data_IF_063717566538
#
_entry.id   IF_063717566538
#
_cell.length_a   1.000
_cell.length_b   1.000
_cell.length_c   1.000
_cell.angle_alpha   90.00
_cell.angle_beta   90.00
_cell.angle_gamma   90.00
#
_symmetry.space_group_name_H-M   'P 1'
#
loop_
_entity.id
_entity.type
_entity.pdbx_description
1 polymer ?
#
# COMPACT_ATOMS: atom_id res chain seq x y z
N UNK A 1 -22.04 -10.28 18.45
CA UNK A 1 -21.60 -9.47 19.15
C UNK A 1 -19.91 -10.20 18.94
N UNK A 2 -19.76 -11.22 20.33
CA UNK A 2 -18.51 -11.73 21.02
C UNK A 2 -17.77 -12.79 19.38
N UNK A 3 -18.71 -12.74 18.31
CA UNK A 3 -18.02 -13.68 17.36
C UNK A 3 -16.90 -12.83 16.22
N UNK A 4 -17.90 -11.86 16.15
CA UNK A 4 -17.18 -10.71 15.18
C UNK A 4 -16.11 -10.31 16.17
N UNK A 5 -15.93 -10.00 17.14
CA UNK A 5 -14.48 -9.63 17.97
C UNK A 5 -13.46 -10.87 17.77
N UNK A 6 -13.79 -12.19 17.85
CA UNK A 6 -12.61 -13.12 17.81
C UNK A 6 -12.41 -13.10 16.40
N UNK A 7 -13.48 -12.40 15.50
CA UNK A 7 -12.97 -13.11 14.01
C UNK A 7 -12.16 -12.11 13.46
N UNK A 8 -12.18 -10.16 14.23
CA UNK A 8 -11.49 -9.64 13.63
C UNK A 8 -9.90 -9.85 14.14
N UNK A 9 -9.96 -10.60 15.82
CA UNK A 9 -8.54 -10.44 16.20
C UNK A 9 -7.74 -11.62 15.50
N UNK A 10 -8.45 -12.51 14.77
CA UNK A 10 -7.87 -13.44 13.87
C UNK A 10 -7.50 -13.34 12.77
N UNK A 11 -8.39 -12.04 11.96
CA UNK A 11 -7.95 -11.68 10.47
C UNK A 11 -6.37 -10.51 11.03
N UNK A 12 -6.82 -9.94 12.31
CA UNK A 12 -5.35 -9.23 12.88
C UNK A 12 -4.09 -10.09 12.68
N UNK A 13 -4.38 -11.64 13.62
CA UNK A 13 -3.25 -12.29 13.51
C UNK A 13 -2.65 -12.57 12.18
N UNK A 14 -3.52 -12.73 11.27
CA UNK A 14 -3.07 -13.52 10.16
C UNK A 14 -2.77 -12.28 9.04
N UNK A 15 -2.84 -11.32 9.55
CA UNK A 15 -2.48 -9.78 8.52
C UNK A 15 -1.03 -9.57 9.21
N UNK A 16 -0.51 -10.11 10.24
CA UNK A 16 0.76 -10.35 10.58
C UNK A 16 1.75 -10.85 9.01
N UNK A 17 2.45 -10.24 8.77
CA UNK A 17 3.25 -10.97 7.35
C UNK A 17 4.24 -12.17 8.42
N UNK A 18 4.31 -12.04 9.42
CA UNK A 18 5.39 -13.07 9.86
C UNK A 18 4.68 -14.61 10.62
N UNK A 19 3.54 -14.67 10.94
CA UNK A 19 2.56 -15.29 10.71
C UNK A 19 1.75 -15.55 9.67
N UNK A 20 1.96 -14.62 8.76
CA UNK A 20 1.80 -15.54 6.90
C UNK A 20 2.40 -16.51 6.72
N UNK A 21 3.87 -16.31 6.79
CA UNK A 21 4.56 -17.19 6.31
C UNK A 21 4.64 -18.96 6.89
N UNK A 22 4.68 -18.16 8.43
CA UNK A 22 4.06 -19.47 8.90
C UNK A 22 2.87 -20.62 8.83
N UNK A 23 1.65 -20.30 8.65
CA UNK A 23 0.67 -21.05 8.34
C UNK A 23 0.99 -21.10 7.03
N UNK A 24 1.79 -20.52 5.55
CA UNK A 24 1.71 -21.29 4.42
C UNK A 24 2.77 -22.37 4.69
N UNK A 25 3.50 -22.16 5.52
CA UNK A 25 4.83 -23.30 5.57
C UNK A 25 4.31 -24.48 5.83
N UNK A 26 3.39 -24.23 6.78
CA UNK A 26 2.42 -25.42 7.51
C UNK A 26 1.39 -26.02 6.48
N UNK A 27 1.28 -25.28 5.80
CA UNK A 27 0.11 -25.56 4.51
C UNK A 27 0.60 -26.58 3.61
N UNK A 28 1.73 -25.79 3.07
CA UNK A 28 2.42 -26.82 1.61
C UNK A 28 3.59 -27.73 2.46
N UNK A 29 3.86 -28.10 3.75
CA UNK A 29 4.43 -29.13 4.20
C UNK A 29 3.52 -30.25 4.49
N UNK A 30 2.66 -29.86 5.07
CA UNK A 30 1.48 -30.74 5.52
C UNK A 30 1.29 -31.45 3.71
N UNK A 31 0.92 -30.33 3.03
CA UNK A 31 0.15 -30.85 1.51
C UNK A 31 1.23 -31.82 0.99
N UNK A 32 2.45 -31.40 1.28
CA UNK A 32 3.86 -32.45 0.33
C UNK A 32 3.41 -33.51 0.87
N UNK A 33 3.77 -33.31 2.60
CA UNK A 33 3.83 -35.16 3.29
C UNK A 33 2.36 -35.85 3.22
N UNK A 34 0.89 -35.25 3.14
CA UNK A 34 -0.13 -35.96 2.54
C UNK A 34 -0.26 -36.71 1.02
N UNK A 35 0.39 -35.95 0.16
CA UNK A 35 0.78 -36.11 -0.80
C UNK A 35 1.66 -37.16 -1.32
N UNK A 36 2.64 -37.23 -0.65
CA UNK A 36 3.66 -38.15 -0.55
C UNK A 36 3.13 -39.74 0.16
N UNK A 37 2.29 -39.50 1.17
CA UNK A 37 1.48 -40.53 1.77
C UNK A 37 0.42 -41.31 0.89
N UNK A 38 -0.16 -40.04 0.17
CA UNK A 38 -1.07 -40.92 -0.82
C UNK A 38 -0.50 -41.15 -2.37
N UNK A 39 0.29 -40.74 -2.66
CA UNK A 39 0.74 -40.88 -3.85
C UNK A 39 2.26 -41.50 -3.77
N UNK A 40 3.00 -42.49 -3.14
CA UNK A 40 4.20 -43.12 -3.00
C UNK A 40 3.76 -44.45 -2.11
N UNK A 41 4.55 -45.47 -2.72
CA UNK A 41 4.53 -46.84 -1.96
C UNK A 41 5.15 -47.02 -0.75
N UNK A 42 5.44 -48.11 0.29
CA UNK A 42 6.07 -48.02 1.51
C UNK A 42 7.55 -47.75 1.02
N UNK A 43 7.55 -48.75 0.32
CA UNK A 43 9.35 -48.76 0.05
C UNK A 43 10.02 -47.82 -0.60
N UNK A 44 9.41 -46.64 -0.55
CA UNK A 44 9.83 -45.95 -1.17
C UNK A 44 9.87 -44.07 -0.34
N UNK A 45 8.63 -44.71 0.59
CA UNK A 45 8.64 -43.56 1.40
C UNK A 45 10.01 -43.95 2.65
N UNK A 46 10.08 -45.29 2.86
CA UNK A 46 11.18 -45.39 3.32
C UNK A 46 12.69 -45.25 2.89
N UNK A 47 12.31 -45.48 1.43
CA UNK A 47 13.81 -44.63 0.94
C UNK A 47 14.06 -43.21 1.38
N UNK A 48 12.86 -42.41 1.57
CA UNK A 48 12.49 -40.57 1.72
C UNK A 48 13.30 -40.88 3.23
N UNK A 49 12.99 -41.67 3.71
CA UNK A 49 12.73 -41.74 5.47
C UNK A 49 12.12 -40.76 6.30
N UNK A 50 10.89 -41.54 5.32
CA UNK A 50 9.73 -40.45 6.08
C UNK A 50 8.40 -41.42 6.24
N UNK A 51 8.91 -42.22 6.31
CA UNK A 51 7.89 -43.52 6.77
C UNK A 51 7.56 -43.58 8.07
N UNK A 52 8.66 -43.19 8.92
CA UNK A 52 8.51 -43.18 10.43
C UNK A 52 7.56 -42.07 11.17
N UNK A 53 7.57 -41.33 10.29
CA UNK A 53 7.12 -39.63 10.72
C UNK A 53 5.59 -40.26 10.18
N UNK A 54 4.98 -40.75 9.12
CA UNK A 54 3.73 -40.87 8.84
C UNK A 54 3.38 -41.85 9.18
N UNK A 55 3.62 -42.57 9.51
CA UNK A 55 3.11 -43.63 10.68
C UNK A 55 2.42 -43.49 12.23
N UNK A 56 3.44 -42.01 12.54
CA UNK A 56 2.83 -41.67 14.01
C UNK A 56 1.98 -40.24 13.56
N UNK A 57 1.85 -39.65 12.94
CA UNK A 57 1.44 -38.35 12.64
C UNK A 57 0.63 -38.56 11.23
N UNK A 58 0.35 -39.46 10.07
CA UNK A 58 -0.15 -39.49 9.20
C UNK A 58 -1.55 -39.45 9.48
N UNK A 59 -2.57 -39.56 10.82
CA UNK A 59 -3.84 -39.14 11.26
C UNK A 59 -4.13 -37.53 11.29
N UNK A 60 -2.95 -37.28 11.69
CA UNK A 60 -3.31 -35.67 12.28
C UNK A 60 -3.04 -34.62 11.15
N UNK A 61 -2.03 -35.06 10.16
CA UNK A 61 -1.68 -34.29 8.57
C UNK A 61 -3.12 -33.60 7.85
N UNK A 62 -4.22 -34.46 7.46
CA UNK A 62 -5.21 -34.15 7.08
C UNK A 62 -5.51 -32.90 7.92
N UNK A 63 -5.95 -33.07 8.95
CA UNK A 63 -6.36 -31.48 10.13
C UNK A 63 -5.67 -30.29 10.16
N UNK A 64 -4.06 -30.78 10.13
CA UNK A 64 -3.48 -29.37 9.65
C UNK A 64 -3.29 -28.89 8.70
N UNK A 65 -3.68 -29.86 7.63
CA UNK A 65 -3.72 -29.22 6.47
C UNK A 65 -5.05 -28.42 6.26
N UNK A 66 -5.85 -29.07 6.56
CA UNK A 66 -7.20 -28.67 6.25
C UNK A 66 -7.33 -27.30 6.98
N UNK A 67 -7.08 -27.01 8.21
CA UNK A 67 -6.44 -25.82 8.81
C UNK A 67 -6.01 -24.50 7.97
N UNK A 68 -4.65 -24.97 7.98
CA UNK A 68 -3.84 -24.03 7.28
C UNK A 68 -4.98 -23.33 5.76
N UNK A 69 -5.55 -24.37 5.13
CA UNK A 69 -5.97 -24.26 3.71
C UNK A 69 -7.21 -23.03 3.89
N UNK A 70 -7.68 -23.49 4.89
CA UNK A 70 -8.89 -22.59 5.50
C UNK A 70 -8.24 -21.04 5.26
N UNK A 71 -7.10 -20.80 5.89
CA UNK A 71 -6.75 -19.66 6.18
C UNK A 71 -5.65 -19.21 5.02
N UNK A 72 -4.98 -19.79 4.22
CA UNK A 72 -4.88 -19.22 2.86
C UNK A 72 -5.80 -18.96 2.32
N UNK A 73 -7.01 -19.58 1.84
CA UNK A 73 -7.83 -18.64 1.13
C UNK A 73 -8.03 -17.72 1.50
N UNK A 74 -8.69 -17.54 3.31
CA UNK A 74 -8.85 -16.33 3.93
C UNK A 74 -7.92 -15.19 3.37
N UNK A 75 -6.23 -15.48 3.52
CA UNK A 75 -5.46 -14.68 3.13
C UNK A 75 -4.93 -13.89 1.36
N UNK A 76 -5.58 -15.34 0.75
CA UNK A 76 -5.78 -14.64 -0.76
C UNK A 76 -6.89 -13.98 -1.25
N UNK A 77 -7.90 -14.48 -0.22
CA UNK A 77 -9.71 -12.79 -0.98
C UNK A 77 -9.13 -11.58 0.10
N UNK A 78 -8.68 -11.57 0.88
CA UNK A 78 -7.87 -10.31 2.14
C UNK A 78 -6.92 -9.56 1.01
N UNK A 79 -5.96 -10.48 0.59
CA UNK A 79 -4.93 -9.65 -0.48
C UNK A 79 -5.75 -9.11 -1.52
N UNK A 80 -6.58 -9.81 -2.17
CA UNK A 80 -7.12 -9.33 -3.42
C UNK A 80 -8.08 -8.68 -3.40
N UNK A 81 -8.82 -8.15 -1.98
CA UNK A 81 -9.77 -7.09 -1.90
C UNK A 81 -9.02 -6.03 -1.66
N UNK A 82 -7.98 -5.93 -1.20
CA UNK A 82 -6.96 -5.01 -0.69
C UNK A 82 -6.43 -4.61 -1.67
N UNK A 83 -5.93 -4.78 -2.95
CA UNK A 83 -5.50 -4.48 -4.18
C UNK A 83 -6.07 -3.81 -5.15
N UNK A 84 -7.66 -4.53 -4.77
CA UNK A 84 -8.94 -3.68 -5.70
C UNK A 84 -9.28 -2.45 -4.69
N UNK A 85 -9.06 -2.51 -4.01
CA UNK A 85 -9.59 -1.20 -2.86
C UNK A 85 -8.34 0.16 -3.30
N UNK A 86 -6.59 -0.66 -3.50
CA UNK A 86 -6.12 0.27 -3.59
C UNK A 86 -6.00 0.95 -5.01
N UNK A 87 -6.21 -0.09 -5.65
CA UNK A 87 -6.22 -0.12 -7.14
C UNK A 87 -7.42 1.64 -7.13
N UNK A 88 -8.49 1.45 -6.79
CA UNK A 88 -9.82 2.22 -6.66
C UNK A 88 -9.40 3.88 -6.00
N UNK A 89 -8.35 3.63 -5.15
CA UNK A 89 -7.53 4.66 -4.20
C UNK A 89 -6.79 5.41 -5.24
N UNK A 90 -6.20 5.10 -6.40
CA UNK A 90 -5.03 5.37 -6.93
C UNK A 90 -5.75 5.76 -8.04
N UNK A 91 -6.37 5.09 -8.53
CA UNK A 91 -7.59 5.81 -9.81
C UNK A 91 -8.68 7.10 -9.11
N UNK A 92 -8.68 7.19 -7.77
CA UNK A 92 -9.36 8.53 -7.53
C UNK A 92 -8.07 9.54 -7.09
N UNK A 93 -7.44 9.18 -6.71
CA UNK A 93 -6.04 9.95 -6.32
C UNK A 93 -5.64 10.55 -7.99
N UNK A 94 -5.40 10.06 -8.93
CA UNK A 94 -5.24 10.70 -10.09
C UNK A 94 -6.52 11.39 -10.86
N UNK A 95 -7.66 11.05 -10.87
CA UNK A 95 -8.56 11.57 -10.68
C UNK A 95 -8.76 13.57 -10.33
N UNK A 96 -8.42 13.09 -9.02
CA UNK A 96 -8.36 14.65 -7.89
C UNK A 96 -6.96 15.44 -8.57
N UNK A 97 -5.64 15.09 -8.60
CA UNK A 97 -4.82 15.31 -9.58
C UNK A 97 -5.10 15.97 -11.26
N UNK A 98 -5.92 15.27 -11.54
CA UNK A 98 -6.24 15.91 -12.97
C UNK A 98 -7.14 17.15 -12.77
N UNK A 99 -7.93 16.88 -11.92
CA UNK A 99 -8.75 17.52 -11.69
C UNK A 99 -8.12 18.94 -11.23
N UNK A 100 -7.16 18.90 -10.56
CA UNK A 100 -6.53 20.02 -9.58
C UNK A 100 -5.58 20.59 -10.84
N UNK A 101 -5.33 19.92 -11.73
CA UNK A 101 -4.50 20.19 -13.09
C UNK A 101 -5.05 21.48 -14.04
N UNK A 102 -6.58 21.12 -14.00
CA UNK A 102 -7.68 21.85 -15.27
C UNK A 102 -8.13 22.76 -14.59
N UNK A 103 -7.93 23.43 -12.68
CA UNK A 103 -8.83 24.30 -12.18
C UNK A 103 -7.53 25.23 -12.46
N UNK A 104 -8.37 26.08 -12.54
CA UNK A 104 -7.75 27.93 -13.09
C UNK A 104 -6.92 28.51 -12.13
N UNK A 105 -7.30 28.38 -10.83
CA UNK A 105 -6.65 29.12 -9.82
C UNK A 105 -5.71 28.03 -9.24
N UNK A 106 -5.77 26.58 -8.99
CA UNK A 106 -4.28 25.97 -8.94
C UNK A 106 -3.04 26.01 -10.27
N UNK A 107 -4.04 25.90 -11.16
CA UNK A 107 -2.71 26.42 -12.50
C UNK A 107 -2.15 27.41 -12.31
N UNK A 108 -2.45 28.15 -11.70
CA UNK A 108 -1.63 29.78 -11.19
C UNK A 108 -0.46 29.86 -10.45
N UNK A 109 -0.54 29.00 -9.27
CA UNK A 109 0.21 28.47 -7.88
C UNK A 109 1.18 27.50 -8.94
N UNK A 110 0.91 26.25 -9.91
CA UNK A 110 1.81 25.37 -10.59
C UNK A 110 2.56 26.22 -11.49
N UNK A 111 2.19 26.88 -12.18
CA UNK A 111 2.72 27.83 -13.04
C UNK A 111 3.67 28.83 -12.53
N UNK A 112 3.36 29.74 -11.25
CA UNK A 112 4.36 29.94 -10.59
C UNK A 112 6.01 29.50 -10.49
N UNK A 113 5.52 27.87 -9.69
CA UNK A 113 6.22 26.82 -9.45
C UNK A 113 7.48 26.63 -10.44
N UNK A 114 6.75 26.26 -11.84
CA UNK A 114 7.18 25.37 -13.10
C UNK A 114 8.19 26.82 -13.39
N UNK A 115 7.44 28.40 -13.30
CA UNK A 115 8.83 28.97 -13.97
C UNK A 115 10.25 29.83 -13.25
N UNK A 116 9.52 29.24 -12.05
CA UNK A 116 10.46 28.95 -10.83
C UNK A 116 11.54 27.41 -10.60
N UNK A 117 11.58 26.78 -11.54
CA UNK A 117 12.36 25.93 -11.27
C UNK A 117 13.67 25.51 -11.49
N UNK A 118 14.32 24.50 -10.90
CA UNK A 118 14.30 24.42 -9.67
C UNK A 118 14.23 24.85 -8.84
N UNK A 119 14.06 26.25 -8.55
CA UNK A 119 14.32 27.13 -7.16
C UNK A 119 12.81 26.57 -6.24
N UNK A 120 12.75 26.96 -4.86
CA UNK A 120 11.45 26.93 -4.65
C UNK A 120 10.70 28.30 -4.58
N UNK A 121 9.51 28.51 -4.39
CA UNK A 121 8.64 29.41 -5.15
C UNK A 121 7.96 29.66 -3.36
N UNK A 122 7.89 30.96 -3.02
CA UNK A 122 6.80 30.93 -1.56
C UNK A 122 5.72 30.96 -1.99
N UNK A 123 4.63 30.02 -1.60
CA UNK A 123 3.38 30.15 -2.01
C UNK A 123 2.39 30.57 -0.24
N UNK A 124 1.34 30.80 -0.54
CA UNK A 124 0.81 31.34 0.82
C UNK A 124 -0.44 29.83 1.53
N UNK A 125 0.55 29.66 2.49
CA UNK A 125 0.08 28.25 3.06
C UNK A 125 -0.98 28.24 3.78
N UNK A 126 -1.65 28.77 4.18
CA UNK A 126 -3.26 29.57 4.37
C UNK A 126 -4.27 29.06 2.77
N UNK A 127 -4.16 29.33 2.12
CA UNK A 127 -4.52 29.27 0.69
C UNK A 127 -5.00 27.63 0.41
N UNK A 128 -6.64 27.51 -0.18
CA UNK A 128 -7.13 26.30 0.14
C UNK A 128 -6.51 25.22 -1.31
N UNK A 129 -6.06 26.36 -2.14
CA UNK A 129 -5.41 25.45 -4.03
C UNK A 129 -4.19 24.66 -3.25
N UNK A 130 -3.30 26.02 -2.78
CA UNK A 130 -2.46 25.36 -2.12
C UNK A 130 -2.13 24.02 -0.67
N UNK A 131 -2.80 23.90 -0.40
CA UNK A 131 -3.55 23.00 0.65
C UNK A 131 -3.93 22.09 -0.20
N UNK A 132 -4.51 21.88 -1.33
CA UNK A 132 -4.90 20.61 -1.84
C UNK A 132 -3.82 20.25 -2.68
N UNK A 133 -3.09 21.30 -3.93
CA UNK A 133 -2.24 20.89 -4.11
C UNK A 133 -0.63 19.67 -3.85
N UNK A 134 -0.70 20.20 -2.29
CA UNK A 134 0.48 19.72 -1.21
C UNK A 134 -0.36 18.46 -0.81
N UNK A 135 -1.65 18.41 -0.90
CA UNK A 135 -1.98 16.80 0.05
C UNK A 135 -2.25 16.00 -1.06
N UNK A 136 -2.31 16.24 -2.06
CA UNK A 136 -2.49 15.39 -3.42
C UNK A 136 -1.00 14.88 -4.07
N UNK A 137 -0.06 15.57 -3.67
CA UNK A 137 1.36 15.62 -3.75
C UNK A 137 1.85 16.16 -5.61
N UNK A 138 0.81 17.33 -5.83
CA UNK A 138 1.59 17.91 -7.04
C UNK A 138 2.38 19.09 -6.27
N UNK A 139 2.74 19.41 -5.32
CA UNK A 139 3.71 20.01 -4.78
C UNK A 139 4.10 19.52 -3.48
N UNK A 140 5.12 20.07 -3.00
CA UNK A 140 5.72 19.64 -1.37
C UNK A 140 6.35 20.76 -0.67
N UNK A 141 5.98 21.04 0.22
CA UNK A 141 6.71 21.71 1.05
C UNK A 141 8.60 21.51 1.52
N UNK A 142 9.44 22.64 1.39
CA UNK A 142 10.45 22.31 1.56
C UNK A 142 10.98 22.51 3.22
N UNK A 143 10.06 23.42 3.97
CA UNK A 143 10.95 23.89 5.39
C UNK A 143 9.35 23.74 5.72
N UNK A 144 9.57 23.49 7.67
CA UNK A 144 8.63 23.76 7.84
C UNK A 144 8.65 25.11 9.49
N UNK A 145 9.55 25.54 8.85
CA UNK A 145 9.72 26.99 9.65
C UNK A 145 10.46 27.91 8.62
N UNK A 146 9.88 29.22 9.17
CA UNK A 146 10.87 30.49 8.12
C UNK A 146 10.43 31.80 9.04
N UNK A 147 11.03 32.44 8.97
CA UNK A 147 11.58 33.73 10.19
C UNK A 147 10.26 34.36 9.85
N UNK A 148 9.57 35.01 10.26
CA UNK A 148 8.71 35.69 10.14
C UNK A 148 9.09 36.98 11.14
N UNK A 149 8.67 38.27 10.13
CA UNK A 149 9.36 39.31 10.98
C UNK A 149 8.07 40.20 11.32
N UNK A 150 7.12 39.75 10.44
CA UNK A 150 5.92 41.17 10.60
C UNK A 150 4.17 40.18 10.65
N UNK A 151 3.62 41.01 11.60
CA UNK A 151 2.17 40.64 12.20
C UNK A 151 1.51 40.05 11.11
N UNK A 152 1.41 41.16 9.71
CA UNK A 152 0.93 41.06 8.69
C UNK A 152 0.96 39.08 8.19
N UNK A 153 2.92 38.66 8.32
CA UNK A 153 3.25 36.97 7.41
C UNK A 153 2.76 36.13 8.71
N UNK A 154 2.18 36.51 9.78
CA UNK A 154 1.90 35.35 10.94
C UNK A 154 0.42 35.15 10.38
N UNK A 155 -0.84 36.58 9.67
CA UNK A 155 -1.94 35.85 9.41
C UNK A 155 -1.88 35.30 7.63
N UNK A 156 -0.98 35.63 7.06
CA UNK A 156 -0.97 34.30 6.21
C UNK A 156 0.57 34.37 5.50
N UNK A 157 1.09 33.16 6.28
CA UNK A 157 2.69 32.75 5.89
C UNK A 157 2.55 32.66 4.67
N UNK A 158 3.75 32.81 3.87
CA UNK A 158 3.97 32.12 3.02
C UNK A 158 5.39 31.10 2.74
N UNK A 159 5.21 30.27 2.64
CA UNK A 159 6.13 28.92 2.77
C UNK A 159 6.74 28.48 1.33
N UNK A 160 8.12 28.21 1.60
CA UNK A 160 8.65 27.71 0.25
C UNK A 160 8.17 26.54 -0.21
N UNK A 161 7.78 26.39 -1.58
CA UNK A 161 7.38 24.73 -1.88
C UNK A 161 8.31 24.72 -3.33
N UNK A 162 8.39 23.65 -3.66
CA UNK A 162 8.12 22.82 -5.25
C UNK A 162 7.58 22.28 -6.18
N UNK A 163 7.55 21.89 -7.18
CA UNK A 163 6.71 20.96 -7.49
C UNK A 163 7.38 19.65 -7.48
N UNK A 164 6.62 18.61 -7.31
CA UNK A 164 6.89 17.03 -7.68
C UNK A 164 6.96 16.43 -9.02
N UNK A 165 7.41 15.57 -9.13
CA UNK A 165 7.74 14.67 -10.46
C UNK A 165 7.04 14.98 -11.81
N UNK A 166 5.21 14.04 -10.44
CA UNK A 166 4.25 14.23 -11.39
C UNK A 166 3.57 15.40 -11.60
N UNK A 167 3.80 16.33 -11.26
CA UNK A 167 3.07 17.69 -11.75
C UNK A 167 3.75 18.66 -12.87
N UNK A 168 5.41 18.33 -12.45
CA UNK A 168 6.26 19.06 -13.49
C UNK A 168 5.87 18.11 -14.90
N UNK A 169 6.51 16.97 -14.85
CA UNK A 169 5.96 16.13 -16.42
C UNK A 169 4.62 16.35 -17.06
N UNK A 170 3.36 16.23 -16.03
CA UNK A 170 2.28 16.96 -16.52
C UNK A 170 2.02 18.12 -17.48
N UNK A 171 2.76 19.48 -16.67
CA UNK A 171 3.12 20.28 -17.01
C UNK A 171 3.78 20.87 -18.36
N UNK A 172 5.22 20.50 -18.37
CA UNK A 172 5.55 19.68 -19.17
C UNK A 172 5.49 19.68 -21.05
N UNK A 173 4.31 18.89 -20.41
CA UNK A 173 3.08 17.85 -21.84
C UNK A 173 2.29 19.35 -22.02
N UNK A 174 1.95 20.05 -21.10
CA UNK A 174 0.63 21.21 -21.55
C UNK A 174 1.42 22.30 -22.07
N UNK A 175 2.73 22.16 -21.57
CA UNK A 175 3.69 24.19 -22.48
C UNK A 175 4.31 23.60 -23.58
N UNK A 176 4.75 22.16 -24.06
CA UNK A 176 5.45 21.60 -25.20
C UNK A 176 4.92 21.49 -26.36
N UNK A 177 2.91 21.50 -25.86
CA UNK A 177 2.46 21.44 -27.05
C UNK A 177 2.05 22.75 -27.35
N UNK A 178 2.07 23.91 -26.71
CA UNK A 178 2.21 25.34 -27.20
C UNK A 178 3.43 25.73 -27.94
#
# INVERSE_FOLDING_TARGET
MWILGVVEKIIDFLNNPLNKGIVWSLGIVSGILLGLNVFLSDKQLHLLYVDSFLSKYGWILPVIFLFSLVFLIVGFVSNKIQENEEKKKKEALEKIRDDLLEDEQALIYLEMLYRGHPNPVRLPNNNQKVKLLAKYGLIVRISNTIPMYDPEEMMNPCFPFILQPYAEEKLKEKYCQQ
#
